data_IF_021457514683
#
_entry.id   IF_021457514683
#
_cell.length_a   1.000
_cell.length_b   1.000
_cell.length_c   1.000
_cell.angle_alpha   90.00
_cell.angle_beta   90.00
_cell.angle_gamma   90.00
#
_symmetry.space_group_name_H-M   'P 1'
#
loop_
_entity.id
_entity.type
_entity.pdbx_description
1 polymer ?
#
# COMPACT_ATOMS: atom_id res chain seq x y z
N UNK A 1 16.73 -15.53 17.17
CA UNK A 1 16.10 -15.33 15.74
C UNK A 1 16.89 -15.02 14.87
N UNK A 2 17.07 -15.50 13.36
CA UNK A 2 17.76 -14.52 12.49
C UNK A 2 16.94 -14.18 10.54
N UNK A 3 17.05 -12.90 11.24
CA UNK A 3 16.04 -12.63 9.73
C UNK A 3 16.76 -11.95 8.87
N UNK A 4 16.72 -12.70 7.46
CA UNK A 4 17.31 -12.22 6.07
C UNK A 4 16.31 -11.60 5.15
N UNK A 5 16.45 -10.51 5.06
CA UNK A 5 15.44 -9.53 4.80
C UNK A 5 16.23 -9.48 2.99
N UNK A 6 15.18 -9.74 1.92
CA UNK A 6 15.59 -9.77 0.72
C UNK A 6 14.60 -9.21 -0.25
N UNK A 7 14.81 -7.96 -1.37
CA UNK A 7 14.03 -7.05 -1.93
C UNK A 7 14.27 -7.64 -3.50
N UNK A 8 13.70 -7.28 -4.34
CA UNK A 8 14.31 -7.48 -5.70
C UNK A 8 14.28 -5.82 -5.83
N UNK A 9 15.04 -5.78 -7.15
CA UNK A 9 15.65 -4.15 -7.22
C UNK A 9 14.10 -3.37 -7.94
N UNK A 10 12.89 -3.66 -8.59
CA UNK A 10 11.73 -3.50 -9.04
C UNK A 10 10.57 -4.30 -8.72
N UNK A 11 9.33 -3.93 -9.34
CA UNK A 11 8.26 -4.52 -8.75
C UNK A 11 7.66 -5.18 -9.91
N UNK A 12 8.56 -6.41 -10.18
CA UNK A 12 8.40 -7.36 -11.23
C UNK A 12 8.74 -8.71 -10.65
N UNK A 13 7.55 -9.63 -10.93
CA UNK A 13 6.78 -10.98 -10.87
C UNK A 13 8.47 -11.75 -10.70
N UNK A 14 9.23 -11.58 -11.68
CA UNK A 14 10.21 -12.34 -12.31
C UNK A 14 11.72 -12.32 -11.17
N UNK A 15 11.51 -11.12 -11.17
CA UNK A 15 13.22 -10.91 -10.38
C UNK A 15 12.35 -11.20 -8.60
N UNK A 16 11.23 -11.23 -8.27
CA UNK A 16 10.77 -11.83 -7.00
C UNK A 16 10.83 -13.17 -7.06
N UNK A 17 10.30 -13.43 -8.00
CA UNK A 17 10.28 -14.98 -8.09
C UNK A 17 11.86 -15.85 -8.11
N UNK A 18 13.01 -15.11 -8.83
CA UNK A 18 14.70 -15.29 -8.19
C UNK A 18 14.62 -15.19 -7.42
N UNK A 19 13.97 -14.12 -5.95
CA UNK A 19 14.39 -13.87 -4.94
C UNK A 19 14.29 -14.79 -4.17
N UNK A 20 12.88 -15.34 -4.27
CA UNK A 20 12.03 -16.63 -3.92
C UNK A 20 13.12 -17.49 -3.90
N UNK A 21 13.17 -18.19 -5.11
CA UNK A 21 14.42 -19.56 -5.53
C UNK A 21 15.51 -19.37 -4.36
N UNK A 22 16.05 -18.02 -4.50
CA UNK A 22 17.21 -18.16 -3.79
C UNK A 22 17.42 -18.08 -1.91
N UNK A 23 16.37 -17.60 -1.59
CA UNK A 23 16.03 -17.49 -0.07
C UNK A 23 15.18 -19.21 0.13
N UNK A 24 14.35 -19.77 -0.79
CA UNK A 24 14.35 -21.25 -0.32
C UNK A 24 15.41 -22.31 -0.31
N UNK A 25 16.35 -22.32 -1.01
CA UNK A 25 17.47 -22.60 -1.55
C UNK A 25 18.81 -22.83 0.03
N UNK A 26 18.38 -21.66 0.65
CA UNK A 26 19.15 -21.90 2.25
C UNK A 26 18.30 -22.16 3.15
N UNK A 27 16.99 -23.07 3.09
CA UNK A 27 16.29 -24.08 4.05
C UNK A 27 15.83 -23.09 5.11
N UNK A 28 15.13 -22.07 4.95
CA UNK A 28 14.76 -21.09 6.16
C UNK A 28 13.37 -21.92 6.79
N UNK A 29 13.20 -21.58 8.06
CA UNK A 29 12.20 -21.94 8.83
C UNK A 29 11.61 -21.49 8.42
N UNK A 30 10.90 -20.24 7.91
CA UNK A 30 9.51 -20.03 7.02
C UNK A 30 9.97 -18.86 6.14
N UNK A 31 8.93 -18.19 5.70
CA UNK A 31 9.59 -17.32 4.07
C UNK A 31 8.00 -16.11 4.70
N UNK A 32 8.42 -14.99 4.79
CA UNK A 32 7.55 -13.89 4.98
C UNK A 32 6.98 -13.37 3.19
N UNK A 33 6.19 -13.14 3.14
CA UNK A 33 6.20 -12.76 1.55
C UNK A 33 4.96 -11.46 1.01
N UNK A 34 5.71 -10.55 0.95
CA UNK A 34 4.63 -9.49 -0.07
C UNK A 34 5.12 -9.53 -1.36
N UNK A 35 3.78 -10.09 -2.05
CA UNK A 35 3.27 -10.89 -3.07
C UNK A 35 3.24 -9.35 -4.51
N UNK A 36 4.50 -9.20 -4.94
CA UNK A 36 4.29 -8.48 -6.14
C UNK A 36 3.15 -8.89 -7.26
N UNK A 37 2.83 -10.15 -7.63
CA UNK A 37 1.75 -10.63 -8.29
C UNK A 37 1.92 -12.06 -8.00
N UNK A 38 0.59 -12.83 -6.98
CA UNK A 38 0.48 -14.03 -6.20
C UNK A 38 0.04 -14.80 -7.41
N UNK A 39 -0.56 -14.34 -8.71
CA UNK A 39 -0.87 -15.56 -9.73
C UNK A 39 0.97 -15.84 -10.53
N UNK A 40 1.41 -14.79 -10.77
CA UNK A 40 2.45 -15.16 -11.15
C UNK A 40 3.56 -15.62 -10.45
N UNK A 41 3.27 -15.66 -9.08
CA UNK A 41 4.33 -16.52 -7.87
C UNK A 41 3.68 -17.59 -7.65
N UNK A 42 2.67 -18.14 -8.14
CA UNK A 42 1.83 -19.36 -7.15
C UNK A 42 2.38 -20.45 -7.28
N UNK A 43 3.13 -20.95 -8.49
CA UNK A 43 4.13 -21.96 -8.30
C UNK A 43 4.77 -22.08 -7.87
N UNK A 44 6.51 -21.19 -8.04
CA UNK A 44 6.95 -21.26 -7.23
C UNK A 44 6.62 -21.32 -5.48
N UNK A 45 5.83 -20.49 -5.30
CA UNK A 45 5.34 -20.31 -3.71
C UNK A 45 4.82 -21.79 -3.25
N UNK A 46 4.19 -22.34 -3.95
CA UNK A 46 4.02 -24.49 -4.23
C UNK A 46 5.33 -25.04 -4.03
N UNK A 47 5.92 -24.66 -4.48
CA UNK A 47 7.07 -25.35 -4.69
C UNK A 47 7.97 -25.53 -3.23
N UNK A 48 7.61 -24.54 -3.20
CA UNK A 48 8.08 -23.83 -1.77
C UNK A 48 7.94 -24.45 -0.07
N UNK A 49 6.30 -24.96 -0.48
CA UNK A 49 5.48 -25.49 0.34
C UNK A 49 5.47 -27.29 0.36
N UNK A 50 5.82 -27.34 -0.70
CA UNK A 50 6.07 -28.35 -1.23
C UNK A 50 7.44 -29.50 -0.34
N UNK A 51 8.07 -28.78 -0.11
CA UNK A 51 9.38 -28.45 0.62
C UNK A 51 9.33 -28.30 2.37
N UNK A 52 8.36 -28.73 2.96
CA UNK A 52 7.87 -28.15 3.98
C UNK A 52 8.42 -26.62 4.80
N UNK A 53 8.61 -25.53 3.73
CA UNK A 53 8.85 -24.35 4.28
C UNK A 53 7.56 -23.40 4.03
N UNK A 54 7.06 -23.09 5.32
CA UNK A 54 5.78 -21.94 5.38
C UNK A 54 6.12 -21.08 4.80
N UNK A 55 5.11 -20.28 3.93
CA UNK A 55 4.80 -19.35 3.38
C UNK A 55 3.91 -18.21 4.14
N UNK A 56 4.23 -17.29 4.51
CA UNK A 56 3.43 -16.35 5.62
C UNK A 56 3.06 -15.11 4.15
N UNK A 57 1.87 -14.85 3.86
CA UNK A 57 1.90 -13.33 3.45
C UNK A 57 1.66 -12.32 4.22
N UNK A 58 1.95 -11.19 3.89
CA UNK A 58 2.30 -9.78 4.63
C UNK A 58 1.90 -8.77 3.57
N UNK A 59 0.91 -8.04 4.04
CA UNK A 59 0.26 -6.69 3.69
C UNK A 59 -0.34 -6.81 1.52
N UNK A 60 -0.78 -8.35 1.71
CA UNK A 60 -1.48 -8.84 0.74
C UNK A 60 -3.06 -9.37 1.23
N UNK A 61 -3.88 -9.43 0.49
CA UNK A 61 -4.42 -10.14 0.58
C UNK A 61 -4.80 -11.91 0.70
N UNK A 62 -5.32 -12.44 1.53
CA UNK A 62 -5.27 -13.96 1.47
C UNK A 62 -5.90 -14.29 0.06
N UNK A 63 -5.53 -15.21 -1.14
CA UNK A 63 -5.65 -15.97 -2.36
C UNK A 63 -6.79 -17.16 -1.74
N UNK A 64 -8.52 -16.85 -2.29
CA UNK A 64 -8.68 -17.87 -2.10
C UNK A 64 -8.90 -19.09 -2.30
N UNK A 65 -9.15 -19.69 -1.65
CA UNK A 65 -8.57 -21.39 -1.25
C UNK A 65 -6.97 -21.69 -1.61
N UNK A 66 -6.23 -21.17 -1.54
CA UNK A 66 -5.02 -20.88 -1.01
C UNK A 66 -4.34 -21.42 -0.14
N UNK A 67 -4.66 -21.41 1.41
CA UNK A 67 -4.65 -21.88 2.40
C UNK A 67 -3.68 -21.45 3.04
N UNK A 68 -3.25 -20.75 2.30
CA UNK A 68 -2.18 -19.49 2.98
C UNK A 68 -2.74 -18.89 4.50
N UNK A 69 -1.41 -17.98 5.15
CA UNK A 69 -1.99 -17.12 6.27
C UNK A 69 -1.62 -15.92 5.20
N UNK A 70 -2.08 -14.83 5.71
CA UNK A 70 -1.64 -13.28 5.30
C UNK A 70 -2.11 -12.36 6.49
N UNK A 71 -0.92 -11.62 7.29
CA UNK A 71 -0.94 -10.58 8.17
C UNK A 71 -1.08 -9.16 7.01
N UNK A 72 -2.30 -8.85 7.66
CA UNK A 72 -2.48 -7.42 6.63
C UNK A 72 -3.78 -6.11 7.53
N UNK A 73 -4.31 -5.68 6.06
CA UNK A 73 -5.60 -5.44 6.40
C UNK A 73 -6.59 -5.09 5.83
N UNK A 74 -7.98 -4.68 5.96
CA UNK A 74 -8.81 -4.79 5.25
C UNK A 74 -8.26 -3.59 4.04
N UNK A 75 -8.18 -3.40 2.99
CA UNK A 75 -7.56 -3.10 1.85
C UNK A 75 -8.56 -1.90 1.29
N UNK A 76 -9.84 -2.78 1.25
CA UNK A 76 -10.86 -1.75 0.80
C UNK A 76 -11.68 -1.02 1.93
N UNK A 77 -11.67 -1.32 2.74
CA UNK A 77 -12.07 -0.70 4.21
C UNK A 77 -11.03 0.70 4.13
N UNK A 78 -9.58 0.39 4.47
CA UNK A 78 -8.26 1.43 3.77
C UNK A 78 -8.67 2.48 2.83
N UNK A 79 -8.90 1.72 1.43
CA UNK A 79 -9.11 3.13 0.38
C UNK A 79 -10.60 3.73 0.46
N UNK A 80 -11.55 3.03 1.27
CA UNK A 80 -12.30 4.04 1.58
C UNK A 80 -12.64 4.81 2.79
N UNK A 81 -11.97 4.74 3.85
CA UNK A 81 -11.37 5.36 4.82
C UNK A 81 -10.95 7.06 4.06
N UNK A 82 -9.63 6.41 3.30
CA UNK A 82 -8.56 7.73 2.15
C UNK A 82 -10.21 8.63 1.72
N UNK A 83 -10.85 8.08 0.86
CA UNK A 83 -12.22 8.51 0.02
C UNK A 83 -13.22 9.49 1.23
N UNK A 84 -13.29 8.79 2.53
CA UNK A 84 -14.13 9.53 3.04
C UNK A 84 -13.36 11.03 3.84
N UNK A 85 -12.30 10.76 4.10
CA UNK A 85 -10.73 12.02 4.26
C UNK A 85 -10.71 12.61 3.31
N UNK A 86 -10.73 12.33 2.06
CA UNK A 86 -10.81 12.98 1.18
C UNK A 86 -12.18 14.23 1.39
N UNK A 87 -13.35 13.69 1.41
CA UNK A 87 -14.37 14.40 1.08
C UNK A 87 -15.14 14.99 2.54
N UNK A 88 -14.42 14.78 3.74
CA UNK A 88 -14.85 15.82 4.63
C UNK A 88 -13.89 16.85 4.28
N UNK A 89 -12.82 16.74 3.85
CA UNK A 89 -12.34 18.14 3.17
C UNK A 89 -12.53 19.11 2.25
N UNK A 90 -12.75 18.38 1.08
CA UNK A 90 -13.16 18.85 -0.48
C UNK A 90 -14.88 19.04 -0.70
N UNK A 91 -15.30 18.36 0.45
CA UNK A 91 -16.87 18.31 0.09
C UNK A 91 -17.04 17.11 -1.06
N UNK A 92 -18.50 17.06 -1.22
CA UNK A 92 -18.85 16.01 -2.15
C UNK A 92 -19.10 15.92 -3.59
N UNK A 93 -18.43 17.11 -4.13
CA UNK A 93 -18.17 17.43 -5.51
C UNK A 93 -17.17 18.01 -5.89
N UNK A 94 -16.67 18.00 -7.30
CA UNK A 94 -15.43 18.04 -8.04
C UNK A 94 -14.87 17.12 -9.04
N UNK A 95 -13.35 17.47 -8.73
CA UNK A 95 -12.84 16.74 -9.82
C UNK A 95 -11.31 15.96 -9.21
N UNK A 96 -11.27 14.70 -8.80
CA UNK A 96 -10.90 14.36 -8.20
C UNK A 96 -9.55 13.03 -9.03
N UNK A 97 -8.87 12.77 -9.27
CA UNK A 97 -7.59 11.65 -9.61
C UNK A 97 -7.44 10.83 -8.74
N UNK A 98 -7.42 9.65 -9.35
CA UNK A 98 -7.32 8.24 -8.59
C UNK A 98 -5.65 7.76 -9.45
N UNK A 99 -4.76 7.91 -8.70
CA UNK A 99 -3.16 7.33 -9.24
C UNK A 99 -3.69 5.20 -8.81
N UNK A 100 -3.46 4.56 -9.62
CA UNK A 100 -2.55 3.28 -9.35
C UNK A 100 -1.05 3.11 -9.38
N UNK A 101 -1.22 2.30 -7.97
CA UNK A 101 0.35 1.81 -7.87
C UNK A 101 0.75 0.19 -8.82
N UNK A 102 1.14 -0.49 -9.21
CA UNK A 102 1.67 -1.53 -9.50
C UNK A 102 0.58 -2.44 -9.81
N UNK A 103 -0.09 -2.38 -10.91
CA UNK A 103 -1.72 -3.07 -11.02
C UNK A 103 -1.72 -4.56 -10.74
N UNK A 104 -0.96 -5.23 -10.80
CA UNK A 104 -0.70 -6.87 -10.39
C UNK A 104 -0.45 -7.03 -8.90
N UNK A 105 0.10 -5.72 -8.52
CA UNK A 105 -0.03 -5.97 -6.71
C UNK A 105 -1.28 -6.18 -6.42
N UNK A 106 -1.79 -7.40 -5.23
CA UNK A 106 -2.81 -7.09 -4.81
C UNK A 106 -3.55 -6.24 -4.09
N UNK A 107 -2.82 -5.51 -3.13
CA UNK A 107 -2.96 -4.65 -2.20
C UNK A 107 -3.68 -3.40 -3.09
N UNK A 108 -2.90 -3.08 -3.93
CA UNK A 108 -2.89 -2.06 -4.83
C UNK A 108 -4.19 -2.20 -6.27
N UNK A 109 -4.04 -2.74 -6.48
CA UNK A 109 -5.39 -3.57 -7.32
C UNK A 109 -6.67 -3.29 -6.36
N UNK A 110 -6.79 -3.64 -5.00
CA UNK A 110 -7.97 -3.68 -4.21
C UNK A 110 -8.19 -2.38 -3.83
N UNK A 111 -7.15 -1.61 -3.38
CA UNK A 111 -7.13 -0.08 -3.22
C UNK A 111 -7.78 0.70 -4.15
N UNK A 112 -7.67 0.62 -5.60
CA UNK A 112 -7.68 1.00 -6.72
C UNK A 112 -8.76 1.07 -6.62
N UNK A 113 -9.59 -0.12 -7.07
CA UNK A 113 -11.20 -0.33 -7.24
C UNK A 113 -11.75 0.08 -5.90
N UNK A 114 -11.72 0.04 -4.65
CA UNK A 114 -12.51 0.33 -3.56
C UNK A 114 -12.43 1.98 -3.60
N UNK A 115 -11.53 2.71 -4.13
CA UNK A 115 -11.30 3.62 -4.31
C UNK A 115 -12.57 4.53 -5.23
N UNK A 116 -12.82 4.00 -6.48
CA UNK A 116 -13.29 4.11 -7.58
C UNK A 116 -15.31 3.93 -6.71
N UNK A 117 -15.19 2.88 -6.12
CA UNK A 117 -16.31 2.13 -5.80
C UNK A 117 -17.08 3.06 -4.25
N UNK A 118 -15.92 3.96 -3.56
CA UNK A 118 -16.21 4.63 -2.85
C UNK A 118 -16.60 6.17 -3.23
N UNK A 119 -15.97 6.46 -4.51
CA UNK A 119 -16.19 7.75 -5.05
C UNK A 119 -17.35 7.37 -6.14
N UNK A 120 -17.50 6.67 -6.44
CA UNK A 120 -19.03 6.26 -7.15
C UNK A 120 -20.44 6.59 -5.99
N UNK A 121 -20.28 6.40 -5.13
CA UNK A 121 -21.17 7.53 -3.95
C UNK A 121 -21.41 8.44 -4.29
N UNK A 122 -20.49 9.52 -4.93
CA UNK A 122 -20.76 10.73 -4.71
C UNK A 122 -20.84 11.20 -5.98
N UNK A 123 -22.49 11.47 -6.62
CA UNK A 123 -22.76 11.55 -8.60
C UNK A 123 -21.55 12.55 -8.72
N UNK A 124 -21.50 14.11 -8.03
CA UNK A 124 -20.97 15.14 -8.40
C UNK A 124 -19.82 15.34 -8.56
N UNK A 125 -19.17 14.16 -7.94
CA UNK A 125 -17.52 14.25 -8.27
C UNK A 125 -16.94 13.35 -9.57
N UNK A 126 -16.51 14.10 -10.28
CA UNK A 126 -15.84 14.24 -11.64
C UNK A 126 -14.34 12.72 -11.05
N UNK A 127 -14.50 11.14 -11.25
CA UNK A 127 -13.26 11.29 -11.46
C UNK A 127 -12.85 10.83 -12.67
N UNK A 128 -11.38 10.89 -12.44
CA UNK A 128 -10.43 11.00 -13.32
C UNK A 128 -8.69 9.95 -12.96
N UNK A 129 -8.11 9.86 -14.28
CA UNK A 129 -7.47 8.34 -14.32
C UNK A 129 -6.01 9.65 -13.47
N UNK A 130 -5.68 9.41 -12.72
CA UNK A 130 -4.22 9.88 -11.90
C UNK A 130 -3.01 9.04 -12.74
N UNK A 131 -3.06 8.01 -13.14
CA UNK A 131 -1.85 7.75 -14.06
C UNK A 131 -1.48 6.46 -13.04
N UNK A 132 -0.52 5.96 -13.56
CA UNK A 132 -0.06 4.54 -12.94
C UNK A 132 1.62 5.06 -12.34
N UNK A 133 1.95 4.37 -11.53
CA UNK A 133 3.66 4.96 -11.00
C UNK A 133 3.95 3.42 -11.06
N UNK A 134 3.73 2.40 -10.89
CA UNK A 134 4.18 1.18 -10.94
C UNK A 134 5.30 0.66 -9.64
N UNK A 135 4.56 1.73 -8.21
CA UNK A 135 5.56 1.71 -7.18
C UNK A 135 7.00 2.28 -6.93
N UNK A 136 7.07 3.27 -7.92
CA UNK A 136 8.08 3.87 -7.98
C UNK A 136 7.55 5.71 -8.53
N UNK A 137 8.19 6.42 -7.06
CA UNK A 137 7.89 7.66 -6.83
C UNK A 137 8.51 8.73 -7.86
N UNK A 138 9.81 8.30 -8.36
CA UNK A 138 9.70 9.37 -9.83
C UNK A 138 8.37 9.16 -10.46
N UNK A 139 8.52 8.33 -10.98
CA UNK A 139 6.91 7.39 -12.18
C UNK A 139 5.95 8.52 -11.07
N UNK A 140 5.72 8.19 -9.92
CA UNK A 140 4.04 8.98 -9.25
C UNK A 140 4.38 10.53 -9.56
N UNK A 141 6.03 11.20 -9.83
CA UNK A 141 5.77 12.94 -9.32
C UNK A 141 5.38 12.61 -11.07
N UNK A 142 6.16 12.44 -11.61
CA UNK A 142 6.22 12.67 -13.30
C UNK A 142 4.46 12.61 -14.27
N UNK A 143 3.89 11.42 -13.51
CA UNK A 143 2.39 10.98 -13.76
C UNK A 143 1.43 12.11 -13.69
N UNK A 144 1.60 12.45 -11.63
CA UNK A 144 0.68 13.33 -10.91
C UNK A 144 0.89 14.64 -11.98
N UNK A 145 2.15 15.38 -12.08
CA UNK A 145 2.55 16.37 -12.57
C UNK A 145 1.99 16.55 -14.45
N UNK A 146 2.11 15.79 -14.80
CA UNK A 146 1.21 15.68 -15.90
C UNK A 146 -0.26 15.84 -16.05
N UNK A 147 -0.95 14.91 -15.12
CA UNK A 147 -2.30 14.84 -14.79
C UNK A 147 -2.71 16.56 -14.01
N UNK A 148 -1.89 17.01 -12.93
CA UNK A 148 -1.84 18.43 -12.45
C UNK A 148 -2.05 19.93 -13.75
N UNK A 149 -0.76 19.49 -14.61
CA UNK A 149 -0.98 20.41 -15.80
C UNK A 149 -2.13 20.25 -16.72
N UNK A 150 -2.65 18.78 -17.02
CA UNK A 150 -3.42 18.98 -17.97
C UNK A 150 -5.11 19.07 -17.32
N UNK A 151 -5.63 19.22 -15.76
CA UNK A 151 -7.26 19.65 -15.27
C UNK A 151 -6.15 20.73 -14.49
N UNK A 152 -6.54 22.22 -14.63
CA UNK A 152 -6.01 23.05 -13.53
C UNK A 152 -7.16 23.23 -12.66
N UNK A 153 -8.18 22.42 -12.74
CA UNK A 153 -9.76 22.47 -12.28
C UNK A 153 -9.71 21.37 -10.98
N UNK A 154 -8.77 20.33 -10.95
CA UNK A 154 -8.80 19.44 -10.14
C UNK A 154 -8.36 19.95 -8.76
N UNK A 155 -9.58 18.76 -7.67
CA UNK A 155 -10.14 19.41 -6.65
C UNK A 155 -9.45 18.70 -5.66
N UNK A 156 -8.94 17.46 -6.10
CA UNK A 156 -8.72 16.11 -4.79
C UNK A 156 -8.15 15.04 -6.13
N UNK A 157 -7.15 14.59 -5.02
CA UNK A 157 -6.08 13.25 -5.52
C UNK A 157 -5.78 12.55 -4.35
N UNK A 158 -5.76 10.85 -4.95
CA UNK A 158 -5.95 10.08 -4.33
C UNK A 158 -4.78 8.93 -4.79
N UNK A 159 -3.90 7.85 -4.20
CA UNK A 159 -2.84 7.12 -4.09
C UNK A 159 -3.08 6.25 -3.84
N UNK A 160 -3.23 4.72 -4.34
CA UNK A 160 -2.86 3.27 -3.73
C UNK A 160 -2.03 2.67 -3.39
N UNK A 161 -0.97 3.76 -3.22
CA UNK A 161 0.54 2.92 -2.72
C UNK A 161 1.67 4.02 -1.73
N UNK A 162 2.74 3.46 -1.19
CA UNK A 162 3.46 4.63 -0.75
C UNK A 162 4.60 5.05 -1.73
N UNK A 163 3.65 6.03 -3.02
CA UNK A 163 4.58 6.77 -3.53
C UNK A 163 4.07 8.43 -3.75
N UNK A 164 3.20 8.25 -2.21
CA UNK A 164 2.59 9.53 -2.08
C UNK A 164 3.08 10.72 -2.29
N UNK A 165 4.67 10.68 -1.75
CA UNK A 165 5.85 11.94 -1.53
C UNK A 165 5.90 12.41 -2.91
N UNK A 166 5.93 11.43 -4.10
CA UNK A 166 5.85 11.85 -5.56
C UNK A 166 4.99 12.35 -6.21
N UNK A 167 3.47 12.50 -5.56
CA UNK A 167 2.27 13.26 -5.96
C UNK A 167 2.46 14.80 -5.11
N UNK A 168 2.83 14.75 -3.96
CA UNK A 168 2.94 15.37 -3.33
C UNK A 168 3.88 16.22 -3.63
N UNK A 169 4.99 15.96 -4.23
CA UNK A 169 6.50 16.58 -4.74
C UNK A 169 5.47 17.71 -6.25
N UNK A 170 4.98 17.03 -7.00
CA UNK A 170 4.37 17.51 -7.91
C UNK A 170 3.27 18.36 -7.64
N UNK A 171 2.34 18.21 -6.64
CA UNK A 171 1.86 19.44 -6.11
C UNK A 171 2.04 21.23 -5.89
N UNK A 172 2.99 20.33 -5.27
CA UNK A 172 4.07 21.60 -4.69
C UNK A 172 5.04 22.89 -5.77
N UNK A 173 5.12 22.22 -6.97
CA UNK A 173 5.94 22.16 -7.86
C UNK A 173 4.79 22.96 -9.33
N UNK A 174 4.08 22.72 -8.89
CA UNK A 174 2.51 24.03 -9.42
C UNK A 174 1.91 24.31 -8.89
N UNK A 175 1.95 24.45 -7.72
CA UNK A 175 1.67 25.41 -6.87
C UNK A 175 0.20 25.38 -6.37
N UNK A 176 -0.16 24.38 -6.36
CA UNK A 176 -1.63 23.73 -6.16
C UNK A 176 -2.13 23.32 -5.10
N UNK A 177 -1.06 23.50 -4.18
CA UNK A 177 -1.68 23.03 -2.17
C UNK A 177 -2.66 23.13 -2.05
N UNK A 178 -3.15 24.59 -2.55
CA UNK A 178 -4.25 25.60 -1.88
C UNK A 178 -5.67 24.72 -2.60
N UNK A 179 -5.52 24.20 -3.41
CA UNK A 179 -6.57 24.13 -4.77
C UNK A 179 -6.94 22.44 -4.52
N UNK A 180 -5.51 21.22 -4.52
CA UNK A 180 -5.94 20.44 -4.01
C UNK A 180 -6.07 19.50 -2.71
N UNK A 181 -6.80 18.82 -2.78
CA UNK A 181 -7.07 17.93 -1.53
C UNK A 181 -6.61 16.71 -1.68
N UNK A 182 -5.36 16.62 -1.02
CA UNK A 182 -4.42 14.81 -1.68
C UNK A 182 -4.54 14.02 -0.22
N UNK A 183 -5.24 12.86 -0.08
CA UNK A 183 -5.43 11.87 0.65
C UNK A 183 -4.08 10.69 0.72
N UNK A 184 -3.39 10.70 0.65
CA UNK A 184 -2.31 9.69 0.46
C UNK A 184 -2.61 8.02 1.28
N UNK A 185 -1.56 7.14 0.91
CA UNK A 185 -1.75 6.11 1.81
C UNK A 185 -0.15 5.61 2.03
N UNK A 186 -0.14 5.14 3.18
CA UNK A 186 0.96 4.64 4.17
C UNK A 186 1.55 5.99 4.98
N UNK A 187 2.69 5.48 5.85
CA UNK A 187 2.94 6.03 6.71
C UNK A 187 4.46 6.36 6.55
N UNK A 188 5.43 6.15 5.25
CA UNK A 188 6.56 6.59 5.68
C UNK A 188 6.69 8.06 5.51
N UNK A 189 7.61 8.03 6.26
CA UNK A 189 8.63 9.44 6.99
C UNK A 189 8.58 10.24 5.81
N UNK A 190 8.51 10.47 4.43
CA UNK A 190 8.85 11.43 3.65
C UNK A 190 7.46 11.77 3.37
N UNK A 191 6.29 10.85 3.30
CA UNK A 191 4.44 11.18 3.79
C UNK A 191 4.35 11.59 4.90
N UNK A 192 4.52 11.81 5.79
CA UNK A 192 4.36 12.39 6.92
C UNK A 192 4.93 13.47 6.94
N UNK A 193 6.34 14.08 6.73
CA UNK A 193 6.72 14.83 6.35
C UNK A 193 5.78 16.05 5.63
N UNK A 194 5.31 15.63 4.36
CA UNK A 194 4.24 16.31 3.53
C UNK A 194 2.58 16.70 4.42
N UNK A 195 2.14 15.55 5.09
CA UNK A 195 1.07 15.64 6.12
C UNK A 195 1.58 17.00 7.31
N UNK A 196 2.84 16.87 7.45
CA UNK A 196 3.09 17.89 8.87
C UNK A 196 3.47 18.95 7.90
N UNK A 197 3.49 19.11 6.81
CA UNK A 197 3.96 20.52 5.86
C UNK A 197 2.13 21.37 5.11
N UNK A 198 1.22 20.50 5.73
CA UNK A 198 0.34 20.84 4.75
C UNK A 198 -0.02 19.94 3.22
N UNK A 199 0.79 19.98 2.92
CA UNK A 199 0.46 19.43 1.13
C UNK A 199 -0.15 18.23 1.28
N UNK A 200 0.23 17.03 1.89
CA UNK A 200 -1.15 16.04 1.60
C UNK A 200 -1.73 16.30 2.99
N UNK A 201 -2.61 16.31 2.61
CA UNK A 201 -4.16 16.86 3.62
C UNK A 201 -4.40 15.33 5.07
N UNK A 202 -4.40 14.41 4.49
CA UNK A 202 -4.37 13.15 5.69
C UNK A 202 -3.73 12.20 4.98
N UNK A 203 -3.46 10.95 5.00
CA UNK A 203 -3.09 9.34 4.91
C UNK A 203 -3.87 8.14 5.37
N UNK A 204 -4.36 7.39 4.83
CA UNK A 204 -3.98 6.55 5.40
C UNK A 204 -3.41 5.00 5.16
N UNK A 205 -2.98 4.54 6.19
CA UNK A 205 -2.16 4.09 6.86
C UNK A 205 -2.10 2.49 7.23
N UNK A 206 -1.35 1.27 6.45
CA UNK A 206 -1.69 0.48 7.02
C UNK A 206 -0.86 0.37 8.37
N UNK A 207 -0.32 -0.84 9.53
CA UNK A 207 0.66 -1.02 10.67
C UNK A 207 1.58 -1.63 10.35
N UNK A 208 3.18 -0.89 9.57
CA UNK A 208 3.50 -1.69 9.10
C UNK A 208 4.53 -2.59 10.20
N UNK A 209 4.49 -2.19 11.18
CA UNK A 209 5.16 -2.63 12.22
C UNK A 209 4.18 -3.95 13.20
N UNK A 210 3.21 -3.37 13.28
CA UNK A 210 2.32 -4.93 13.48
C UNK A 210 2.38 -6.07 12.51
N UNK A 211 2.77 -5.55 11.36
CA UNK A 211 2.15 -6.37 10.29
C UNK A 211 3.86 -7.15 10.06
N UNK A 212 4.49 -6.98 10.30
CA UNK A 212 5.88 -7.64 10.75
C UNK A 212 6.29 -8.27 12.22
N UNK A 213 5.72 -7.76 13.18
CA UNK A 213 5.28 -8.73 14.52
C UNK A 213 4.39 -9.63 14.39
N UNK A 214 3.31 -9.74 14.21
CA UNK A 214 2.37 -10.56 13.57
C UNK A 214 3.24 -11.44 12.26
N UNK A 215 3.13 -11.24 11.45
CA UNK A 215 4.41 -12.18 10.65
C UNK A 215 4.68 -13.15 10.89
N UNK A 216 6.03 -12.44 11.44
CA UNK A 216 7.29 -13.50 12.54
C UNK A 216 6.11 -14.50 13.49
N UNK A 217 5.17 -13.81 13.68
CA UNK A 217 4.75 -14.75 14.73
C UNK A 217 3.88 -15.94 14.55
N UNK A 218 2.97 -15.69 13.21
CA UNK A 218 3.02 -16.67 12.31
C UNK A 218 3.54 -17.99 11.89
N UNK A 219 4.93 -16.85 11.67
CA UNK A 219 5.67 -17.89 10.94
C UNK A 219 6.84 -18.61 12.06
N UNK A 220 6.75 -18.36 13.31
CA UNK A 220 7.24 -19.33 14.48
C UNK A 220 5.61 -20.65 14.86
N UNK A 221 4.64 -19.75 14.49
CA UNK A 221 3.27 -20.91 15.34
C UNK A 221 3.51 -21.96 14.11
N UNK A 222 3.80 -21.86 12.65
CA UNK A 222 3.80 -22.75 11.41
C UNK A 222 5.23 -23.56 11.93
N UNK A 223 6.21 -23.32 12.15
CA UNK A 223 7.20 -23.48 12.51
C UNK A 223 7.30 -24.76 13.48
N UNK A 224 6.19 -24.69 14.64
CA UNK A 224 5.72 -25.63 15.62
C UNK A 224 4.77 -26.74 14.97
N UNK A 225 3.98 -26.50 13.73
CA UNK A 225 2.99 -27.53 13.42
C UNK A 225 1.67 -27.06 14.14
N UNK A 226 1.72 -25.72 14.37
CA UNK A 226 0.15 -24.76 14.83
C UNK A 226 -0.70 -24.43 13.85
N UNK A 227 -1.69 -24.77 14.09
CA UNK A 227 -2.70 -24.16 13.07
C UNK A 227 -2.89 -22.78 13.04
N UNK A 228 -3.06 -22.38 11.90
CA UNK A 228 -2.85 -20.70 11.53
C UNK A 228 -4.24 -20.21 11.24
N UNK A 229 -4.46 -18.99 11.32
CA UNK A 229 -6.05 -17.94 11.06
C UNK A 229 -5.72 -18.24 9.61
N UNK A 230 -6.58 -17.99 8.85
CA UNK A 230 -6.27 -17.27 7.32
C UNK A 230 -5.93 -16.04 7.29
N UNK A 231 -5.99 -14.95 8.04
CA UNK A 231 -6.33 -13.61 7.98
C UNK A 231 -5.92 -13.16 9.45
N UNK A 232 -4.69 -12.50 9.72
CA UNK A 232 -4.69 -11.53 11.04
C UNK A 232 -4.86 -10.39 10.52
N UNK A 233 -5.75 -9.30 10.74
CA UNK A 233 -6.34 -8.05 10.71
C UNK A 233 -5.44 -7.20 11.81
N UNK A 234 -4.20 -5.96 10.95
CA UNK A 234 -3.58 -4.92 12.12
C UNK A 234 -4.37 -3.93 11.68
N UNK A 235 -5.39 -3.66 11.63
CA UNK A 235 -5.84 -2.71 11.83
C UNK A 235 -5.79 -1.21 10.23
N UNK A 236 -6.29 -0.05 10.75
CA UNK A 236 -5.85 0.48 9.68
C UNK A 236 -5.73 2.31 10.60
N UNK A 237 -4.34 2.93 10.48
CA UNK A 237 -3.91 4.08 10.52
C UNK A 237 -4.74 5.60 10.17
N UNK A 238 -5.72 5.88 10.58
CA UNK A 238 -5.91 7.62 10.10
C UNK A 238 -5.28 8.51 10.41
N UNK A 239 -3.91 9.37 9.28
CA UNK A 239 -3.13 9.78 10.18
C UNK A 239 -3.81 11.65 9.91
N UNK A 240 -3.41 12.45 10.01
CA UNK A 240 -3.87 13.82 10.16
C UNK A 240 -3.15 14.91 10.67
N UNK A 241 -3.29 15.98 10.51
CA UNK A 241 -2.14 17.10 11.32
C UNK A 241 -2.38 17.11 12.54
N UNK A 242 -3.45 16.70 13.31
CA UNK A 242 -3.72 16.26 14.18
C UNK A 242 -3.03 15.24 15.58
N UNK A 243 -2.87 14.27 14.50
CA UNK A 243 -1.87 13.24 15.30
C UNK A 243 -0.44 13.14 14.67
N UNK A 244 -0.16 13.99 13.70
CA UNK A 244 1.12 13.67 13.17
C UNK A 244 2.34 13.74 14.01
N UNK A 245 2.38 14.15 15.14
CA UNK A 245 3.35 14.78 16.38
C UNK A 245 3.88 12.82 16.56
N UNK A 246 2.71 11.71 16.76
CA UNK A 246 2.53 10.67 17.26
C UNK A 246 3.35 9.67 16.24
N UNK A 247 2.65 9.97 15.03
CA UNK A 247 3.23 9.04 13.85
C UNK A 247 4.63 9.19 13.69
N UNK A 248 4.86 10.30 13.41
CA UNK A 248 6.27 10.75 13.32
C UNK A 248 7.40 9.69 14.42
N UNK A 249 6.95 9.97 15.52
CA UNK A 249 7.64 9.27 16.79
C UNK A 249 7.57 7.86 16.56
N UNK A 250 6.36 7.32 16.05
CA UNK A 250 6.22 5.67 16.14
C UNK A 250 6.91 5.23 15.14
N UNK A 251 7.23 5.68 13.79
CA UNK A 251 8.21 5.43 12.36
C UNK A 251 9.31 5.74 12.52
N UNK A 252 10.00 6.65 13.79
CA UNK A 252 11.08 7.11 14.07
C UNK A 252 11.58 6.08 14.89
N UNK A 253 10.96 5.80 15.66
CA UNK A 253 11.40 4.58 16.77
C UNK A 253 12.26 3.12 16.66
N UNK A 254 13.56 3.51 16.87
CA UNK A 254 14.49 2.20 16.19
C UNK A 254 14.39 1.15 17.72
#
# INVERSE_FOLDING_TARGET
>A
MKIDYRAPESAEVSAQNSTLEQAAATNPTAILLDPVDYDGSADIIKEIQDRDIPVILFDAPTPEGSGLTSVGNDFAEQATIAVDMLVEKMGTKGKVAVMQGAPTAPNHAERYQAHLDALAKYPDIQVIDGGIDNDNVETAQSQAAAVLAANPDLTGYLNCDACGSGVAAAIEEKGMQDKVTFVAMDNLIEILDYVKTGTITATSSTLPQEQGMYAVLMAYQAAQGMPLPANVDTGIGRITADNIDEWIETVSAK
#
